data_IF_867047523814
#
_entry.id   IF_867047523814
#
_cell.length_a   1.000
_cell.length_b   1.000
_cell.length_c   1.000
_cell.angle_alpha   90.00
_cell.angle_beta   90.00
_cell.angle_gamma   90.00
#
_symmetry.space_group_name_H-M   'P 1'
#
loop_
_entity.id
_entity.type
_entity.pdbx_description
1 polymer ?
#
# COMPACT_ATOMS: atom_id res chain seq x y z
N UNK A 1 5.33 -18.52 4.88
CA UNK A 1 4.68 -18.40 5.30
C UNK A 1 3.22 -18.63 4.90
N UNK A 2 2.79 -19.36 6.32
CA UNK A 2 1.58 -20.03 6.01
C UNK A 2 0.34 -19.06 5.40
N UNK A 3 -1.11 -18.83 5.04
CA UNK A 3 -1.54 -17.88 4.67
C UNK A 3 -2.82 -17.82 5.69
N UNK A 4 -2.80 -18.70 6.51
CA UNK A 4 -3.37 -18.40 8.14
C UNK A 4 -2.69 -18.10 9.22
N UNK A 5 -1.14 -18.17 8.70
CA UNK A 5 -0.73 -17.07 10.00
C UNK A 5 -0.38 -15.67 9.69
N UNK A 6 -0.82 -15.12 8.37
CA UNK A 6 -0.53 -13.53 7.95
C UNK A 6 -2.20 -13.14 8.34
N UNK A 7 -3.35 -13.69 8.26
CA UNK A 7 -4.45 -13.58 8.49
C UNK A 7 -4.10 -13.05 10.23
N UNK A 8 -4.28 -14.22 10.79
CA UNK A 8 -4.43 -14.17 12.10
C UNK A 8 -3.57 -13.10 12.82
N UNK A 9 -2.90 -12.45 12.15
CA UNK A 9 -1.62 -11.27 11.95
C UNK A 9 -2.35 -10.02 11.87
N UNK A 10 -2.83 -10.55 10.99
CA UNK A 10 -3.99 -8.74 10.48
C UNK A 10 -4.97 -8.58 11.24
N UNK A 11 -5.95 -9.99 11.91
CA UNK A 11 -6.88 -9.97 12.76
C UNK A 11 -6.77 -9.51 14.29
N UNK A 12 -5.12 -9.71 14.93
CA UNK A 12 -4.85 -9.54 15.97
C UNK A 12 -4.43 -7.81 15.94
N UNK A 13 -3.58 -7.26 14.84
CA UNK A 13 -3.78 -6.07 14.58
C UNK A 13 -4.98 -5.07 14.29
N UNK A 14 -5.91 -5.85 13.63
CA UNK A 14 -6.74 -4.76 13.81
C UNK A 14 -7.83 -4.16 14.69
N UNK A 15 -6.87 -5.06 15.95
CA UNK A 15 -8.19 -4.91 16.76
C UNK A 15 -7.84 -4.31 18.02
N UNK A 16 -6.19 -3.05 17.51
CA UNK A 16 -5.72 -2.14 18.03
C UNK A 16 -6.60 -0.55 18.05
N UNK A 17 -7.00 -0.71 16.77
CA UNK A 17 -7.65 0.67 16.46
C UNK A 17 -9.12 -0.40 15.55
N UNK A 18 -10.04 0.19 17.10
CA UNK A 18 -11.39 -0.06 16.05
C UNK A 18 -12.33 0.76 15.01
N UNK A 19 -11.92 1.31 14.87
CA UNK A 19 -12.87 2.05 13.65
C UNK A 19 -12.05 1.90 12.65
N UNK A 20 -13.19 1.31 11.68
CA UNK A 20 -12.50 0.56 10.36
C UNK A 20 -12.07 1.49 9.64
N UNK A 21 -12.60 2.93 9.72
CA UNK A 21 -12.37 3.91 8.11
C UNK A 21 -11.99 5.09 9.40
N UNK A 22 -10.63 5.64 9.39
CA UNK A 22 -10.39 7.02 10.52
C UNK A 22 -9.84 8.35 9.13
N UNK A 23 -9.86 8.81 8.57
CA UNK A 23 -10.08 9.80 7.72
C UNK A 23 -8.80 10.85 8.74
N UNK A 24 -8.81 10.98 10.02
CA UNK A 24 -7.85 11.86 10.48
C UNK A 24 -6.37 11.61 9.98
N UNK A 25 -5.72 12.13 10.23
CA UNK A 25 -4.28 12.23 9.76
C UNK A 25 -3.31 12.49 11.17
N UNK A 26 -3.59 12.65 12.50
CA UNK A 26 -3.26 12.86 13.53
C UNK A 26 -2.31 11.36 13.71
N UNK A 27 -3.07 10.03 14.09
CA UNK A 27 -2.43 8.59 14.47
C UNK A 27 -1.07 8.80 13.76
N UNK A 28 -1.26 8.88 11.94
CA UNK A 28 -0.18 8.89 11.08
C UNK A 28 0.95 9.50 11.36
N UNK A 29 0.70 11.28 11.73
CA UNK A 29 1.62 12.19 11.36
C UNK A 29 2.36 11.59 12.62
N UNK A 30 1.79 11.71 13.91
CA UNK A 30 2.54 11.39 15.70
C UNK A 30 3.90 10.10 14.98
N UNK A 31 3.17 8.80 14.18
CA UNK A 31 4.06 7.61 13.86
C UNK A 31 4.91 7.94 12.72
N UNK A 32 4.80 8.71 12.08
CA UNK A 32 6.19 9.92 10.72
C UNK A 32 7.22 10.27 11.88
N UNK A 33 6.15 11.29 12.61
CA UNK A 33 7.01 11.92 13.22
C UNK A 33 8.55 11.27 14.16
N UNK A 34 7.76 10.18 14.58
CA UNK A 34 8.54 8.99 15.52
C UNK A 34 9.65 7.83 14.82
N UNK A 35 9.49 7.98 13.54
CA UNK A 35 10.02 7.11 12.80
C UNK A 35 11.07 8.49 11.88
N UNK A 36 11.03 9.46 12.73
CA UNK A 36 12.08 10.38 11.88
C UNK A 36 11.45 10.79 10.51
N UNK A 37 10.28 10.75 10.05
CA UNK A 37 9.47 11.01 8.81
C UNK A 37 9.84 10.89 7.18
N UNK A 38 10.10 9.25 7.46
CA UNK A 38 10.86 8.53 6.10
C UNK A 38 9.74 8.65 4.85
N UNK A 39 8.63 9.66 5.25
CA UNK A 39 8.29 9.82 3.91
C UNK A 39 8.70 10.77 2.81
N UNK A 40 9.32 11.76 3.33
CA UNK A 40 10.66 12.86 3.21
C UNK A 40 11.34 12.15 2.58
N UNK A 41 11.82 11.04 2.49
CA UNK A 41 13.01 10.27 1.43
C UNK A 41 12.85 8.91 0.65
N UNK A 42 11.15 9.39 0.33
CA UNK A 42 10.91 8.18 -1.00
C UNK A 42 11.18 8.39 -2.26
N UNK A 43 11.53 7.39 -2.43
CA UNK A 43 11.95 7.05 -3.99
C UNK A 43 11.16 7.84 -5.24
N UNK A 44 11.14 7.75 -6.29
CA UNK A 44 10.20 8.60 -7.33
C UNK A 44 9.11 8.15 -7.36
N UNK A 45 8.13 8.67 -6.81
CA UNK A 45 6.90 7.85 -6.53
C UNK A 45 5.26 8.93 -7.39
N UNK A 46 4.45 7.99 -7.75
CA UNK A 46 3.52 8.19 -8.75
C UNK A 46 2.37 8.26 -7.30
N UNK A 47 1.80 8.97 -6.98
CA UNK A 47 0.44 9.28 -6.07
C UNK A 47 -0.76 8.93 -6.90
N UNK A 48 -1.83 7.86 -7.05
CA UNK A 48 -2.72 7.89 -8.03
C UNK A 48 -3.95 8.01 -7.18
N UNK A 49 -4.62 8.95 -7.28
CA UNK A 49 -5.92 9.11 -6.07
C UNK A 49 -7.16 9.62 -7.42
N UNK A 50 -8.53 9.34 -7.42
CA UNK A 50 -9.52 9.81 -7.70
C UNK A 50 -10.76 8.51 -7.34
N UNK A 51 -11.95 8.63 -7.49
CA UNK A 51 -13.08 7.93 -7.52
C UNK A 51 -13.14 6.51 -8.19
N UNK A 52 -12.49 6.64 -9.95
CA UNK A 52 -12.80 5.27 -10.39
C UNK A 52 -11.28 5.31 -10.79
N UNK A 53 -11.28 4.12 -11.71
CA UNK A 53 -9.78 4.01 -12.96
C UNK A 53 -8.38 3.88 -12.38
N UNK A 54 -8.55 4.57 -11.06
CA UNK A 54 -7.00 4.03 -9.73
C UNK A 54 -6.25 2.75 -10.85
N UNK A 55 -7.03 1.41 -10.59
CA UNK A 55 -6.52 -0.04 -10.99
C UNK A 55 -5.85 -0.15 -11.90
N UNK A 56 -6.42 0.47 -12.95
CA UNK A 56 -6.49 0.34 -13.95
C UNK A 56 -5.30 1.16 -15.17
N UNK A 57 -5.27 2.71 -14.41
CA UNK A 57 -4.48 3.52 -14.82
C UNK A 57 -3.35 2.94 -13.96
N UNK A 58 -2.82 2.49 -12.74
CA UNK A 58 -1.59 1.89 -12.07
C UNK A 58 -1.23 0.90 -12.89
N UNK A 59 -2.39 0.28 -13.32
CA UNK A 59 -1.70 -1.18 -14.13
C UNK A 59 -0.76 -0.54 -15.80
N UNK A 60 -1.59 0.20 -16.49
CA UNK A 60 -1.06 1.01 -17.36
C UNK A 60 0.61 1.16 -17.03
N UNK A 61 0.40 2.11 -16.63
CA UNK A 61 2.11 2.95 -15.81
C UNK A 61 3.00 2.07 -15.77
N UNK A 62 2.50 1.02 -14.77
CA UNK A 62 3.24 0.13 -14.36
C UNK A 62 4.13 -0.76 -15.51
N UNK A 63 3.35 -1.60 -16.70
CA UNK A 63 3.20 -2.07 -17.54
C UNK A 63 4.35 -1.26 -18.91
N UNK A 64 3.67 -0.12 -18.79
CA UNK A 64 5.03 1.30 -19.62
C UNK A 64 6.44 0.98 -19.05
N UNK A 65 6.48 1.54 -17.44
CA UNK A 65 7.34 1.74 -17.43
C UNK A 65 8.65 0.56 -16.85
N UNK A 66 7.97 -0.72 -16.63
CA UNK A 66 8.36 -2.01 -16.71
C UNK A 66 8.76 -1.85 -17.95
N UNK A 67 8.33 -2.19 -19.11
CA UNK A 67 8.59 -2.09 -20.56
C UNK A 67 10.02 -1.37 -21.14
N UNK A 68 10.36 -0.02 -20.41
CA UNK A 68 11.24 0.89 -20.31
C UNK A 68 12.70 0.77 -19.18
N UNK A 69 12.34 -0.56 -18.64
CA UNK A 69 13.79 -1.29 -18.09
C UNK A 69 13.71 -0.92 -16.48
N UNK A 70 12.44 -0.18 -15.61
CA UNK A 70 12.79 -0.01 -14.85
C UNK A 70 12.24 -0.76 -13.94
N UNK A 71 12.62 -0.89 -12.51
CA UNK A 71 12.31 -1.91 -11.70
C UNK A 71 10.85 -1.25 -10.41
N UNK A 72 9.92 -1.41 -11.27
CA UNK A 72 8.80 -1.33 -10.34
C UNK A 72 7.69 -1.79 -9.04
N UNK A 73 8.09 -1.04 -7.90
CA UNK A 73 6.91 -1.33 -7.25
C UNK A 73 5.61 -0.79 -6.94
N UNK A 74 4.62 -1.85 -7.11
CA UNK A 74 3.24 -0.83 -6.84
C UNK A 74 2.40 -1.54 -5.79
N UNK A 75 1.01 -0.63 -5.01
CA UNK A 75 0.38 -1.04 -3.63
C UNK A 75 -0.75 -0.56 -4.43
N UNK A 76 -1.95 -1.22 -4.27
CA UNK A 76 -3.19 -1.74 -4.09
C UNK A 76 -4.38 -1.76 -3.15
N UNK A 77 -5.83 -1.19 -3.20
CA UNK A 77 -6.58 -1.73 -2.17
C UNK A 77 -7.77 -1.34 -2.70
N UNK A 78 -8.78 -1.94 -2.41
CA UNK A 78 -8.86 -3.76 -1.84
C UNK A 78 -7.75 -4.70 -2.31
N UNK A 79 -7.78 -5.62 -1.17
CA UNK A 79 -7.34 -6.77 -2.23
C UNK A 79 -8.89 -7.45 -2.74
N UNK A 80 -9.29 -8.90 -3.66
CA UNK A 80 -9.85 -9.79 -3.98
C UNK A 80 -9.99 -10.96 -2.94
N UNK A 81 -8.69 -11.67 -2.72
CA UNK A 81 -8.68 -12.70 -2.33
C UNK A 81 -7.63 -12.78 -0.83
N UNK A 82 -7.03 -12.26 -1.55
CA UNK A 82 -5.00 -12.54 -0.72
C UNK A 82 -5.13 -11.20 -0.35
N UNK A 83 -4.66 -10.60 0.92
CA UNK A 83 -4.01 -9.63 1.09
C UNK A 83 -2.46 -9.36 0.78
N UNK A 84 -1.92 -10.09 0.35
CA UNK A 84 -0.48 -10.37 -0.22
C UNK A 84 -0.63 -9.58 -1.90
N UNK A 85 -2.05 -9.42 -2.81
CA UNK A 85 -2.23 -9.33 -3.52
C UNK A 85 -2.62 -7.30 -3.35
N UNK A 86 -2.42 -6.58 -2.74
CA UNK A 86 -1.87 -4.76 -2.36
C UNK A 86 -0.11 -4.86 -2.64
N UNK A 87 0.35 -5.91 -2.57
CA UNK A 87 1.72 -5.33 -2.77
C UNK A 87 2.51 -6.36 -4.17
N UNK A 88 2.66 -5.64 -5.60
CA UNK A 88 3.35 -6.11 -6.56
C UNK A 88 4.50 -5.90 -6.29
N UNK A 89 5.60 -6.43 -5.94
CA UNK A 89 7.29 -6.35 -5.67
C UNK A 89 7.42 -7.70 -7.32
N UNK A 90 8.03 -7.18 -7.99
CA UNK A 90 8.48 -8.16 -9.11
C UNK A 90 10.22 -7.25 -9.14
N UNK A 91 11.06 -7.91 -9.13
CA UNK A 91 12.32 -7.42 -9.48
C UNK A 91 12.41 -8.08 -11.72
#
# INVERSE_FOLDING_TARGET
>A
MSLKKLDDILIKIQKYHPKYIDLNLKRINRLLQDLGNPHQFLPPTIHIAGTNGKGSTLSILRSMLKESGLTVHSYTSPHLVNFNERNKNKR
#
